data_IF_707543321453
#
_entry.id   IF_707543321453
#
_cell.length_a   1.000
_cell.length_b   1.000
_cell.length_c   1.000
_cell.angle_alpha   90.00
_cell.angle_beta   90.00
_cell.angle_gamma   90.00
#
_symmetry.space_group_name_H-M   'P 1'
#
loop_
_entity.id
_entity.type
_entity.pdbx_description
1 polymer ?
#
# COMPACT_ATOMS: atom_id res chain seq x y z
N UNK A 1 34.11 21.37 12.70
CA UNK A 1 33.61 21.05 13.71
C UNK A 1 32.30 22.69 13.80
N UNK A 2 32.55 23.57 13.56
CA UNK A 2 31.60 25.09 13.81
C UNK A 2 30.54 24.49 12.47
N UNK A 3 30.55 24.14 11.45
CA UNK A 3 29.80 24.20 10.42
C UNK A 3 28.44 22.93 10.67
N UNK A 4 28.76 21.98 11.59
CA UNK A 4 27.59 20.77 12.21
C UNK A 4 26.86 21.93 13.04
N UNK A 5 27.45 22.35 14.14
CA UNK A 5 26.51 23.27 15.17
C UNK A 5 25.32 23.68 14.87
N UNK A 6 25.11 24.36 13.22
CA UNK A 6 23.63 24.69 13.18
C UNK A 6 22.69 23.50 12.40
N UNK A 7 23.31 22.55 12.02
CA UNK A 7 22.48 21.24 11.76
C UNK A 7 22.03 20.75 13.33
N UNK A 8 22.85 20.98 14.04
CA UNK A 8 22.69 20.37 15.79
C UNK A 8 21.42 21.35 16.24
N UNK A 9 21.89 22.50 16.38
CA UNK A 9 20.88 23.58 16.69
C UNK A 9 19.24 23.40 16.47
N UNK A 10 19.85 23.28 15.08
CA UNK A 10 18.22 22.98 14.26
C UNK A 10 17.42 21.83 13.90
N UNK A 11 18.20 20.98 14.43
CA UNK A 11 17.42 19.19 14.69
C UNK A 11 16.77 18.99 16.40
N UNK A 12 17.53 20.03 16.75
CA UNK A 12 17.35 19.76 18.27
C UNK A 12 15.93 20.83 18.42
N UNK A 13 15.93 21.65 18.08
CA UNK A 13 14.99 23.06 17.72
C UNK A 13 13.55 22.47 17.20
N UNK A 14 13.92 21.66 16.11
CA UNK A 14 12.89 21.26 15.22
C UNK A 14 12.02 20.13 16.28
N UNK A 15 12.89 18.91 17.33
CA UNK A 15 11.94 18.02 18.10
C UNK A 15 12.07 18.97 19.36
N UNK A 16 12.57 20.11 19.91
CA UNK A 16 11.99 20.55 20.84
C UNK A 16 10.91 21.52 20.21
N UNK A 17 10.36 21.75 19.24
CA UNK A 17 8.88 22.68 18.76
C UNK A 17 7.91 21.48 18.66
N UNK A 18 8.45 20.15 18.09
CA UNK A 18 7.37 19.25 18.17
C UNK A 18 7.05 18.90 19.69
N UNK A 19 7.68 18.95 20.48
CA UNK A 19 7.37 18.06 21.65
C UNK A 19 6.72 19.80 22.59
N UNK A 20 6.69 20.57 22.23
CA UNK A 20 6.03 21.50 22.87
C UNK A 20 4.56 21.92 22.58
N UNK A 21 4.84 21.55 21.11
CA UNK A 21 3.74 21.95 20.12
C UNK A 21 2.26 20.86 20.65
N UNK A 22 2.94 19.46 21.33
CA UNK A 22 2.22 18.25 22.20
C UNK A 22 2.07 18.68 22.83
N UNK A 23 2.88 19.10 23.51
CA UNK A 23 2.04 19.41 25.25
C UNK A 23 1.42 20.70 25.13
N UNK A 24 1.77 21.77 24.34
CA UNK A 24 0.31 22.67 24.31
C UNK A 24 -0.96 21.98 23.70
N UNK A 25 -0.99 21.51 22.81
CA UNK A 25 -1.97 20.78 22.30
C UNK A 25 -2.84 19.72 23.24
N UNK A 26 -2.16 18.91 24.18
CA UNK A 26 -2.62 18.22 25.58
C UNK A 26 -2.99 19.24 26.49
N UNK A 27 -2.70 20.21 26.72
CA UNK A 27 -3.14 21.51 27.66
C UNK A 27 -4.44 22.52 27.53
N UNK A 28 -3.91 22.64 25.99
CA UNK A 28 -5.30 23.74 25.42
C UNK A 28 -6.47 22.92 24.95
N UNK A 29 -6.59 21.36 24.60
CA UNK A 29 -7.35 20.61 23.86
C UNK A 29 -8.11 20.52 25.10
N UNK A 30 -9.97 20.44 24.73
CA UNK A 30 -10.75 19.62 25.34
C UNK A 30 -10.92 18.50 25.73
N UNK A 31 -10.77 18.36 26.67
CA UNK A 31 -11.25 16.79 27.16
C UNK A 31 -12.48 16.52 27.08
N UNK A 32 -13.03 15.61 26.50
CA UNK A 32 -14.20 15.02 26.48
C UNK A 32 -14.26 14.13 25.90
N UNK A 33 -13.58 12.57 26.83
CA UNK A 33 -13.44 11.15 26.42
C UNK A 33 -15.07 10.59 25.95
N UNK A 34 -15.34 9.94 24.94
CA UNK A 34 -16.40 9.15 24.57
C UNK A 34 -16.14 7.70 23.92
N UNK A 35 -17.14 6.30 24.20
CA UNK A 35 -16.84 5.81 23.92
C UNK A 35 -16.63 5.33 22.16
N UNK A 36 -17.15 6.42 21.74
CA UNK A 36 -17.69 6.29 20.22
C UNK A 36 -15.97 7.29 19.65
N UNK A 37 -15.13 7.66 20.31
CA UNK A 37 -14.32 8.70 19.83
C UNK A 37 -13.37 7.85 20.25
N UNK A 38 -12.71 6.91 20.74
CA UNK A 38 -11.81 5.66 20.81
C UNK A 38 -11.81 4.72 20.43
N UNK A 39 -12.77 4.43 19.87
CA UNK A 39 -13.57 3.33 18.68
C UNK A 39 -12.53 3.57 17.37
N UNK A 40 -11.77 2.43 17.06
CA UNK A 40 -11.65 2.51 15.11
C UNK A 40 -12.49 2.76 14.38
N UNK A 41 -12.16 3.52 13.51
CA UNK A 41 -13.25 4.17 12.15
C UNK A 41 -13.54 2.94 11.53
N UNK A 42 -14.24 2.25 11.56
CA UNK A 42 -15.37 1.72 10.25
C UNK A 42 -16.70 2.14 9.92
N UNK A 43 -16.81 3.12 9.88
CA UNK A 43 -18.19 3.94 9.21
C UNK A 43 -19.21 4.10 9.91
N UNK A 44 -19.09 4.08 11.20
CA UNK A 44 -20.16 3.67 11.99
C UNK A 44 -20.54 2.22 12.47
N UNK A 45 -19.63 1.02 12.02
CA UNK A 45 -19.87 -0.09 12.53
C UNK A 45 -19.19 -0.47 13.39
N UNK A 46 -19.35 -1.67 14.41
CA UNK A 46 -18.65 -2.27 15.30
C UNK A 46 -17.78 -3.08 14.56
N UNK A 47 -16.11 -2.60 14.47
CA UNK A 47 -15.23 -3.78 14.23
C UNK A 47 -15.32 -5.13 14.36
N UNK A 48 -15.81 -6.17 13.93
CA UNK A 48 -17.01 -7.49 13.80
C UNK A 48 -15.42 -8.50 13.44
N UNK A 49 -14.25 -8.18 13.31
CA UNK A 49 -13.39 -8.81 12.54
C UNK A 49 -11.61 -8.06 12.87
N UNK A 50 -10.72 -9.08 13.76
CA UNK A 50 -9.73 -8.74 14.03
C UNK A 50 -8.90 -8.29 12.28
N UNK A 51 -7.62 -7.42 12.51
CA UNK A 51 -7.24 -7.12 11.74
C UNK A 51 -6.08 -8.30 10.91
N UNK A 52 -6.33 -8.68 10.00
CA UNK A 52 -5.36 -9.25 9.06
C UNK A 52 -3.77 -9.10 9.43
N UNK A 53 -3.64 -10.98 10.75
CA UNK A 53 -2.31 -10.91 11.01
C UNK A 53 -1.21 -10.78 9.93
N UNK A 54 -1.54 -11.18 8.76
CA UNK A 54 -0.28 -11.38 7.62
C UNK A 54 -0.17 -10.28 6.73
N UNK A 55 0.27 -9.61 6.55
CA UNK A 55 0.43 -8.22 5.15
C UNK A 55 1.12 -8.81 3.75
N UNK A 56 0.50 -8.52 2.87
CA UNK A 56 1.06 -8.89 1.33
C UNK A 56 2.71 -8.83 1.82
N UNK A 57 3.47 -9.85 0.63
CA UNK A 57 5.02 -10.18 0.61
C UNK A 57 5.47 -8.93 0.00
N UNK A 58 4.68 -8.59 -1.07
CA UNK A 58 5.20 -7.80 -1.66
C UNK A 58 5.67 -6.48 -1.13
N UNK A 59 5.53 -5.79 -0.23
CA UNK A 59 6.38 -4.52 0.33
C UNK A 59 7.31 -5.24 1.04
N UNK A 60 7.85 -6.42 1.38
CA UNK A 60 9.33 -6.97 1.57
C UNK A 60 9.83 -6.82 0.56
N UNK A 61 9.44 -7.39 -0.76
CA UNK A 61 9.95 -7.50 -2.32
C UNK A 61 10.55 -6.06 -2.45
N UNK A 62 9.72 -5.36 -2.50
CA UNK A 62 10.39 -3.63 -2.53
C UNK A 62 11.00 -3.19 -1.89
N UNK A 63 11.55 -3.36 -0.18
CA UNK A 63 12.12 -2.76 0.76
C UNK A 63 13.68 -3.59 0.58
N UNK A 64 13.31 -4.79 -0.10
CA UNK A 64 14.58 -5.39 -0.48
C UNK A 64 15.37 -4.86 -1.34
N UNK A 65 14.71 -4.35 -2.04
CA UNK A 65 15.12 -3.75 -3.93
C UNK A 65 15.28 -2.37 -3.42
N UNK A 66 15.06 -2.18 -2.36
CA UNK A 66 15.32 -0.73 -2.04
C UNK A 66 16.71 -0.40 -1.20
N UNK A 67 16.86 -1.48 -0.58
CA UNK A 67 18.35 -1.49 0.22
C UNK A 67 19.61 -1.64 -0.60
N UNK A 68 19.25 -2.73 -1.60
CA UNK A 68 20.03 -3.30 -3.14
C UNK A 68 20.77 -1.75 -3.60
N UNK A 69 19.77 -1.19 -4.19
CA UNK A 69 19.79 -0.16 -4.69
C UNK A 69 20.53 1.45 -3.56
N UNK A 70 20.01 1.42 -2.45
CA UNK A 70 20.97 2.06 -1.54
C UNK A 70 22.15 2.07 -1.25
N UNK A 71 22.75 0.21 -1.22
CA UNK A 71 23.83 0.01 -1.40
C UNK A 71 24.80 0.24 -2.78
N UNK A 72 24.21 -0.16 -3.55
CA UNK A 72 24.70 0.53 -4.95
C UNK A 72 24.92 2.32 -4.73
N UNK A 73 24.21 2.91 -4.21
CA UNK A 73 24.04 4.08 -4.13
C UNK A 73 25.36 4.93 -3.14
N UNK A 74 25.29 4.41 -2.33
CA UNK A 74 26.38 4.46 -1.07
C UNK A 74 27.75 3.89 -1.79
N UNK A 75 28.43 3.15 -2.94
CA UNK A 75 29.33 2.82 -3.44
C UNK A 75 29.95 4.41 -4.96
N UNK A 76 28.63 4.53 -5.69
CA UNK A 76 28.37 5.60 -6.38
C UNK A 76 28.87 6.85 -5.91
N UNK A 77 28.66 7.33 -4.83
CA UNK A 77 28.79 8.52 -3.90
C UNK A 77 30.17 9.12 -4.28
N UNK A 78 31.53 7.69 -3.34
CA UNK A 78 32.62 8.72 -3.37
C UNK A 78 33.20 8.32 -4.61
N UNK A 79 32.85 7.33 -5.68
CA UNK A 79 33.18 7.34 -7.05
C UNK A 79 32.64 8.96 -7.49
N UNK A 80 31.72 9.30 -7.62
CA UNK A 80 31.00 10.95 -8.26
C UNK A 80 31.76 12.18 -7.93
N UNK A 81 32.33 11.96 -6.94
CA UNK A 81 33.08 13.12 -5.96
C UNK A 81 34.36 13.21 -6.39
N UNK A 82 35.09 11.75 -6.34
CA UNK A 82 36.63 11.41 -6.87
C UNK A 82 36.56 11.76 -8.33
N UNK A 83 35.17 11.13 -8.98
CA UNK A 83 35.84 11.13 -10.16
C UNK A 83 36.96 11.89 -11.51
N UNK A 84 37.53 13.05 -10.87
CA UNK A 84 38.51 12.93 -11.71
C UNK A 84 39.95 13.18 -11.52
N UNK A 85 39.77 12.40 -10.56
CA UNK A 85 41.27 11.56 -10.26
C UNK A 85 41.53 10.13 -10.73
N UNK A 86 40.25 9.96 -10.60
CA UNK A 86 40.35 8.33 -11.42
C UNK A 86 40.43 7.80 -12.47
N UNK A 87 39.90 8.91 -13.70
CA UNK A 87 39.91 8.70 -14.94
C UNK A 87 39.20 7.96 -15.70
N UNK A 88 39.34 7.68 -16.69
CA UNK A 88 38.19 6.63 -17.44
C UNK A 88 38.30 5.00 -16.66
N UNK A 89 39.11 4.44 -16.27
CA UNK A 89 39.29 3.41 -15.43
C UNK A 89 38.25 3.25 -14.65
N UNK A 90 37.93 4.06 -13.79
CA UNK A 90 36.82 3.75 -12.60
C UNK A 90 35.26 4.37 -13.28
N UNK A 91 35.40 4.92 -14.55
CA UNK A 91 34.13 5.03 -15.15
C UNK A 91 33.36 3.61 -15.31
N UNK A 92 34.57 3.08 -16.32
CA UNK A 92 34.08 1.47 -17.06
C UNK A 92 34.02 0.61 -15.65
N UNK A 93 34.44 0.88 -14.72
CA UNK A 93 33.97 -0.44 -13.36
C UNK A 93 32.81 0.12 -12.84
N UNK A 94 32.50 1.43 -12.38
CA UNK A 94 31.36 1.78 -11.84
C UNK A 94 30.17 1.42 -13.02
N UNK A 95 30.07 1.37 -14.32
CA UNK A 95 29.48 1.01 -15.18
C UNK A 95 29.20 -0.41 -15.16
N UNK A 96 30.42 -0.84 -14.80
CA UNK A 96 30.00 -2.60 -14.78
C UNK A 96 29.43 -3.07 -13.65
N UNK A 97 29.96 -2.39 -12.42
CA UNK A 97 29.23 -2.45 -11.21
C UNK A 97 27.97 -2.30 -11.33
N UNK A 98 27.15 -1.31 -11.88
CA UNK A 98 26.09 -0.60 -11.73
C UNK A 98 25.35 -1.91 -12.89
N UNK A 99 25.52 -1.65 -14.07
CA UNK A 99 25.00 -3.11 -14.60
C UNK A 99 24.65 -4.45 -14.05
N UNK A 100 25.73 -4.79 -13.35
CA UNK A 100 25.31 -6.41 -12.39
C UNK A 100 24.15 -6.06 -11.78
N UNK A 101 23.49 -4.95 -10.86
CA UNK A 101 22.65 -4.87 -9.75
C UNK A 101 21.39 -4.42 -10.74
N UNK A 102 21.35 -3.67 -12.61
CA UNK A 102 20.32 -3.34 -13.15
C UNK A 102 20.17 -4.58 -13.55
N UNK A 103 20.47 -5.53 -14.11
CA UNK A 103 20.38 -6.75 -14.86
C UNK A 103 19.53 -7.34 -13.31
N UNK A 104 19.94 -7.42 -12.03
CA UNK A 104 19.30 -8.10 -11.48
C UNK A 104 18.06 -7.19 -11.03
N UNK A 105 17.65 -5.88 -11.02
CA UNK A 105 16.59 -5.23 -11.05
C UNK A 105 15.46 -5.79 -12.18
N UNK A 106 15.99 -5.49 -13.55
CA UNK A 106 15.40 -5.93 -14.65
C UNK A 106 14.96 -7.64 -14.20
N UNK A 107 15.56 -8.49 -13.81
CA UNK A 107 15.10 -9.61 -13.45
C UNK A 107 13.96 -9.72 -12.74
N UNK A 108 14.22 -9.02 -11.63
CA UNK A 108 13.17 -9.27 -10.41
C UNK A 108 11.86 -8.18 -11.03
N UNK A 109 11.77 -7.51 -12.08
CA UNK A 109 10.77 -6.51 -12.71
C UNK A 109 10.19 -7.70 -13.19
N UNK A 110 10.98 -8.26 -14.50
CA UNK A 110 10.48 -9.36 -15.40
C UNK A 110 9.49 -10.26 -14.40
N UNK A 111 9.96 -10.80 -13.73
CA UNK A 111 9.53 -11.98 -12.28
C UNK A 111 8.27 -11.56 -11.75
N UNK A 112 7.55 -10.51 -12.18
CA UNK A 112 6.37 -10.18 -11.34
C UNK A 112 6.84 -9.30 -10.05
N UNK A 113 7.71 -9.27 -9.56
CA UNK A 113 8.58 -8.85 -8.16
C UNK A 113 7.96 -7.22 -8.02
N UNK A 114 6.84 -6.49 -8.53
CA UNK A 114 6.51 -5.11 -8.47
C UNK A 114 4.81 -5.69 -9.11
N UNK A 115 4.64 -6.59 -8.99
CA UNK A 115 3.00 -6.72 -9.27
C UNK A 115 1.98 -6.68 -8.43
N UNK A 116 1.35 -5.54 -8.40
CA UNK A 116 0.64 -5.03 -7.12
C UNK A 116 -0.89 -5.68 -7.59
N UNK A 117 -1.00 -6.09 -8.94
CA UNK A 117 -2.45 -6.91 -9.47
C UNK A 117 -3.33 -7.40 -8.20
N UNK A 118 -4.34 -7.58 -8.37
CA UNK A 118 -5.40 -8.77 -7.71
C UNK A 118 -5.05 -10.08 -7.83
N UNK A 119 -4.49 -10.92 -7.02
CA UNK A 119 -4.25 -11.83 -7.15
C UNK A 119 -5.12 -12.84 -7.74
N UNK A 120 -5.02 -13.61 -9.24
CA UNK A 120 -5.90 -13.73 -10.20
C UNK A 120 -6.33 -14.72 -9.34
N UNK A 121 -7.86 -15.19 -8.80
CA UNK A 121 -8.02 -16.35 -8.02
C UNK A 121 -8.56 -17.04 -8.91
N UNK A 122 -8.55 -18.21 -9.83
CA UNK A 122 -8.84 -19.16 -10.19
C UNK A 122 -9.96 -19.50 -10.22
N UNK A 123 -10.98 -18.35 -10.83
CA UNK A 123 -12.61 -19.52 -10.50
C UNK A 123 -12.45 -20.59 -10.70
N UNK A 124 -12.96 -21.44 -10.18
CA UNK A 124 -13.44 -23.09 -10.41
C UNK A 124 -14.50 -22.93 -11.64
N UNK A 125 -14.23 -22.99 -12.78
CA UNK A 125 -15.45 -23.17 -13.75
C UNK A 125 -16.77 -24.21 -13.07
N UNK A 126 -16.10 -24.99 -12.69
CA UNK A 126 -17.19 -26.01 -12.04
C UNK A 126 -18.04 -26.23 -11.46
N UNK A 127 -17.81 -24.66 -10.65
CA UNK A 127 -19.04 -24.08 -9.76
C UNK A 127 -19.69 -23.34 -10.38
N UNK A 128 -19.63 -22.93 -11.29
CA UNK A 128 -20.70 -22.12 -12.70
C UNK A 128 -21.93 -22.87 -12.64
N UNK A 129 -21.94 -23.74 -12.58
CA UNK A 129 -23.32 -24.66 -13.08
C UNK A 129 -24.24 -25.02 -12.04
N UNK A 130 -23.55 -25.07 -10.97
CA UNK A 130 -24.39 -25.06 -9.53
C UNK A 130 -24.75 -23.75 -8.38
N UNK A 131 -24.20 -22.83 -9.44
CA UNK A 131 -24.38 -21.08 -8.76
C UNK A 131 -25.51 -20.95 -8.65
N UNK A 132 -26.52 -20.67 -7.57
CA UNK A 132 -27.88 -20.40 -7.59
C UNK A 132 -27.64 -18.74 -8.95
N UNK A 133 -26.81 -17.84 -8.54
CA UNK A 133 -26.97 -16.75 -8.88
C UNK A 133 -26.26 -16.72 -10.51
N UNK A 134 -25.57 -17.71 -10.57
CA UNK A 134 -25.26 -17.60 -12.42
C UNK A 134 -25.86 -18.58 -13.12
N UNK A 135 -27.23 -19.68 -12.68
CA UNK A 135 -27.47 -20.80 -13.27
C UNK A 135 -28.37 -20.33 -14.68
N UNK A 136 -28.24 -21.00 -15.77
CA UNK A 136 -29.44 -20.49 -16.95
C UNK A 136 -30.66 -20.65 -16.76
N UNK A 137 -31.23 -20.85 -15.65
CA UNK A 137 -32.29 -21.18 -15.48
C UNK A 137 -32.77 -19.80 -14.89
N UNK A 138 -31.97 -18.91 -14.61
CA UNK A 138 -32.15 -17.35 -13.84
C UNK A 138 -32.74 -16.54 -14.78
N UNK A 139 -33.79 -16.52 -14.71
CA UNK A 139 -34.49 -14.89 -15.58
C UNK A 139 -34.89 -13.60 -14.68
N UNK A 140 -35.31 -12.81 -15.14
CA UNK A 140 -35.52 -11.61 -14.48
C UNK A 140 -36.91 -11.71 -13.82
N UNK A 141 -37.65 -12.72 -14.53
CA UNK A 141 -39.05 -13.20 -13.51
C UNK A 141 -38.90 -14.22 -12.31
N UNK A 142 -37.96 -15.26 -12.35
CA UNK A 142 -37.61 -15.71 -10.88
C UNK A 142 -36.71 -15.06 -9.96
N UNK A 143 -35.50 -14.02 -10.18
CA UNK A 143 -34.92 -13.45 -9.14
C UNK A 143 -36.26 -12.10 -8.86
N UNK A 144 -36.99 -11.61 -9.20
CA UNK A 144 -37.56 -10.64 -8.57
C UNK A 144 -39.00 -11.08 -7.81
N UNK A 145 -38.97 -11.32 -6.80
CA UNK A 145 -40.11 -11.19 -5.62
C UNK A 145 -41.35 -10.01 -6.09
N UNK A 146 -41.98 -10.13 -7.12
CA UNK A 146 -43.02 -9.77 -7.14
C UNK A 146 -44.05 -9.46 -6.14
N UNK A 147 -44.13 -8.50 -5.39
CA UNK A 147 -45.01 -8.20 -3.90
C UNK A 147 -46.21 -7.53 -4.85
N UNK A 148 -47.20 -7.30 -4.35
CA UNK A 148 -48.39 -6.31 -4.20
C UNK A 148 -49.22 -6.66 -5.56
N UNK A 149 -49.19 -7.60 -6.12
CA UNK A 149 -50.12 -8.35 -6.93
C UNK A 149 -51.30 -8.76 -6.35
N UNK A 150 -51.43 -9.15 -5.18
CA UNK A 150 -52.82 -9.75 -4.08
C UNK A 150 -54.01 -8.74 -3.93
N UNK A 151 -55.35 -8.61 -5.27
CA UNK A 151 -55.97 -8.05 -5.00
C UNK A 151 -56.62 -7.62 -6.53
N UNK A 152 -55.55 -7.44 -7.21
CA UNK A 152 -56.08 -7.06 -9.05
C UNK A 152 -56.70 -7.85 -9.72
N UNK A 153 -57.97 -8.20 -9.62
CA UNK A 153 -58.61 -8.86 -10.30
C UNK A 153 -58.25 -8.55 -12.21
N UNK A 154 -57.54 -9.65 -12.79
CA UNK A 154 -57.10 -9.65 -14.20
C UNK A 154 -58.79 -9.93 -15.07
N UNK A 155 -59.67 -9.53 -14.78
CA UNK A 155 -60.76 -9.93 -15.75
C UNK A 155 -62.27 -8.57 -16.40
N UNK A 156 -61.42 -7.38 -15.47
CA UNK A 156 -62.00 -6.38 -16.21
C UNK A 156 -61.66 -5.78 -17.60
N UNK A 157 -60.87 -5.83 -18.78
CA UNK A 157 -60.73 -5.61 -19.84
C UNK A 157 -60.83 -6.66 -21.08
N UNK A 158 -62.09 -6.87 -21.72
CA UNK A 158 -62.52 -7.44 -22.54
C UNK A 158 -62.70 -6.13 -23.65
#
# INVERSE_FOLDING_TARGET
>A
MGQYLPIVVLATLAVLFGAISLVASKLLAPRRPNTAKSAPYECGIVPGREAPERFPVGFYIIAMLFIMFDIEIIFIYPYAVAHGSLGAYAFFEMLAFSAVFFVAFVYAVARGALDWGPIKKAVRLDDDQNNPMKSQLRTANSTIRRVGFEGRNEGAAA
#
